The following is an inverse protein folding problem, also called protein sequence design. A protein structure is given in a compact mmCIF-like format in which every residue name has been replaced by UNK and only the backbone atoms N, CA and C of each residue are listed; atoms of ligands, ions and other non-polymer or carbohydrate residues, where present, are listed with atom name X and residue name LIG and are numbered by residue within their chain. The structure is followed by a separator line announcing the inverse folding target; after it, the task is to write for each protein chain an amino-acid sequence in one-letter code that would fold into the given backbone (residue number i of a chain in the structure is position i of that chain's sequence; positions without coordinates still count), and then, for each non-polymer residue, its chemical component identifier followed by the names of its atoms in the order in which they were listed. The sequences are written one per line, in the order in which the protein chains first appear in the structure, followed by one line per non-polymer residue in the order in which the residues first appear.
data_IF_876803860064
#
_entry.id   IF_876803860064
#
_cell.length_a   1.000
_cell.length_b   1.000
_cell.length_c   1.000
_cell.angle_alpha   90.00
_cell.angle_beta   90.00
_cell.angle_gamma   90.00
#
_symmetry.space_group_name_H-M   'P 1'
#
loop_
_entity.id
_entity.type
_entity.pdbx_description
1 polymer ?
#
# COMPACT_ATOMS: atom_id res chain seq x y z
N UNK A 1 -10.16 2.29 -13.08
CA UNK A 1 -9.53 3.30 -14.45
C UNK A 1 -9.05 4.37 -13.42
N UNK A 2 -8.16 4.64 -12.43
CA UNK A 2 -7.29 5.86 -11.59
C UNK A 2 -6.07 5.29 -11.08
N UNK A 3 -5.59 6.02 -10.11
CA UNK A 3 -4.28 6.22 -9.78
C UNK A 3 -3.81 5.06 -8.86
N UNK A 4 -4.28 3.79 -9.21
CA UNK A 4 -3.91 2.45 -9.24
C UNK A 4 -2.60 1.92 -9.89
N UNK A 5 -2.49 2.31 -11.03
CA UNK A 5 -1.36 2.14 -12.24
C UNK A 5 -0.66 3.25 -11.44
N UNK A 6 -0.67 4.16 -11.00
CA UNK A 6 0.51 5.56 -10.84
C UNK A 6 1.14 4.87 -9.46
N UNK A 7 0.68 4.96 -8.40
CA UNK A 7 0.79 4.24 -7.07
C UNK A 7 2.31 3.66 -7.09
N UNK A 8 1.90 2.18 -7.46
CA UNK A 8 3.40 0.99 -7.68
C UNK A 8 4.45 1.60 -8.15
N UNK A 9 4.47 3.16 -9.46
CA UNK A 9 5.44 3.67 -9.48
C UNK A 9 6.04 4.37 -8.81
N UNK A 10 4.97 5.31 -7.96
CA UNK A 10 5.75 6.09 -6.91
C UNK A 10 6.09 5.11 -5.54
N UNK A 11 6.12 4.42 -5.40
CA UNK A 11 6.35 3.46 -4.03
C UNK A 11 7.64 2.21 -4.65
N UNK A 12 8.30 2.63 -6.11
CA UNK A 12 8.92 2.03 -6.31
C UNK A 12 10.48 2.34 -5.69
N UNK A 13 10.91 0.97 -4.76
CA UNK A 13 12.28 1.27 -4.57
C UNK A 13 12.12 1.51 -2.64
N UNK A 14 10.50 1.69 -2.26
CA UNK A 14 10.54 1.97 -0.72
C UNK A 14 10.69 0.38 -0.33
N UNK A 15 10.44 0.44 1.26
CA UNK A 15 10.60 -0.34 2.09
C UNK A 15 8.96 -0.46 2.34
N UNK A 16 8.56 -1.90 2.69
CA UNK A 16 6.79 -1.79 2.91
C UNK A 16 6.36 -1.22 4.20
N UNK A 17 7.44 -0.65 5.02
CA UNK A 17 6.97 0.05 6.47
C UNK A 17 6.93 2.07 5.86
N UNK A 18 7.94 1.86 5.08
CA UNK A 18 7.83 3.65 4.27
C UNK A 18 6.59 4.07 3.48
N UNK A 19 6.28 2.43 2.68
CA UNK A 19 4.86 2.72 2.02
C UNK A 19 3.81 2.81 2.99
N UNK A 20 3.90 1.89 4.05
CA UNK A 20 2.83 2.49 5.22
C UNK A 20 2.66 3.31 5.43
N UNK A 21 4.09 4.27 6.16
CA UNK A 21 4.12 5.55 6.70
C UNK A 21 3.56 6.61 5.49
N UNK A 22 3.94 6.82 4.44
CA UNK A 22 3.12 7.48 3.38
C UNK A 22 1.99 7.45 3.21
N UNK A 23 1.36 6.13 3.18
CA UNK A 23 0.11 6.22 2.23
C UNK A 23 -1.25 5.12 3.27
N UNK A 24 -1.07 4.78 3.93
CA UNK A 24 -1.79 4.30 5.06
C UNK A 24 -2.57 4.72 5.85
N UNK A 25 -3.97 4.44 5.98
CA UNK A 25 -4.79 5.17 6.75
C UNK A 25 -5.67 6.60 5.77
N UNK A 26 -5.09 7.25 4.65
CA UNK A 26 -6.01 8.12 3.80
C UNK A 26 -7.33 7.54 3.21
N UNK A 27 -7.78 8.48 3.43
CA UNK A 27 -9.22 8.25 3.17
C UNK A 27 -9.54 8.91 1.75
N UNK A 28 -10.61 8.29 1.00
CA UNK A 28 -10.65 9.31 -0.32
C UNK A 28 -12.47 9.62 -0.02
N UNK A 29 -12.56 10.72 0.00
CA UNK A 29 -13.68 11.46 0.11
C UNK A 29 -14.39 11.08 1.52
N UNK A 30 -15.60 10.52 1.81
CA UNK A 30 -16.21 9.62 2.77
C UNK A 30 -15.90 8.21 3.30
N UNK A 31 -15.30 7.74 1.85
CA UNK A 31 -14.96 6.29 2.06
C UNK A 31 -14.04 6.14 3.23
N UNK A 32 -13.95 4.81 3.83
CA UNK A 32 -13.01 4.01 5.11
C UNK A 32 -11.75 3.83 4.34
N UNK A 33 -11.68 4.07 3.46
CA UNK A 33 -10.35 3.51 2.19
C UNK A 33 -9.91 4.18 1.32
N UNK A 34 -9.01 4.20 0.93
CA UNK A 34 -8.09 4.76 -0.51
C UNK A 34 -7.61 3.64 -1.06
N UNK A 35 -7.21 3.80 -2.32
CA UNK A 35 -6.61 2.90 -3.35
C UNK A 35 -4.93 3.05 -2.36
N UNK A 36 -4.50 3.84 -2.16
CA UNK A 36 -3.49 4.34 -1.52
C UNK A 36 -3.27 3.32 -0.01
N UNK A 37 -4.54 3.04 0.92
CA UNK A 37 -4.37 2.23 2.35
C UNK A 37 -4.61 0.71 1.68
N UNK A 38 -5.38 1.10 0.49
CA UNK A 38 -5.06 -0.77 0.06
C UNK A 38 -4.25 -1.31 -0.28
N UNK A 39 -3.51 -0.23 -1.15
CA UNK A 39 -2.06 -0.75 -1.29
C UNK A 39 -1.02 -1.70 -0.34
N UNK A 40 -0.89 -0.31 0.73
CA UNK A 40 -0.47 -0.40 1.89
C UNK A 40 -0.78 -1.79 2.84
N UNK A 41 -2.06 -1.95 2.87
CA UNK A 41 -2.59 -3.33 3.46
C UNK A 41 -2.10 -4.81 2.74
N UNK A 42 -2.05 -4.65 1.26
CA UNK A 42 -1.36 -5.32 0.04
C UNK A 42 -0.39 -5.86 0.51
N UNK A 43 0.39 -4.76 0.46
CA UNK A 43 1.93 -5.03 0.71
C UNK A 43 2.35 -5.63 2.20
N UNK A 44 1.90 -5.18 3.11
CA UNK A 44 2.14 -5.86 4.39
C UNK A 44 1.84 -7.41 4.66
N UNK A 45 0.41 -7.63 3.69
CA UNK A 45 -0.10 -8.81 3.97
C UNK A 45 0.91 -9.55 2.97
N UNK A 46 0.99 -9.29 1.94
CA UNK A 46 2.24 -9.79 0.84
C UNK A 46 3.74 -9.98 1.75
N UNK A 47 4.47 -9.22 2.39
CA UNK A 47 5.99 -8.80 3.10
C UNK A 47 5.39 -10.28 4.21
N UNK A 48 4.73 -10.27 4.88
CA UNK A 48 4.10 -11.07 5.95
C UNK A 48 4.13 -12.88 5.38
N UNK A 49 3.86 -12.70 4.38
CA UNK A 49 3.24 -14.37 3.49
C UNK A 49 5.00 -14.42 3.17
N UNK A 50 5.48 -13.49 2.11
CA UNK A 50 6.80 -14.03 1.86
C UNK A 50 7.89 -14.59 3.28
N UNK A 51 7.64 -13.87 4.01
CA UNK A 51 8.46 -13.75 5.40
C UNK A 51 7.82 -15.20 6.09
N UNK A 52 7.36 -15.56 6.13
CA UNK A 52 6.44 -17.37 6.82
C UNK A 52 6.64 -18.28 5.53
N UNK A 53 7.11 -18.14 4.67
CA UNK A 53 7.79 -19.15 3.68
C UNK A 53 9.25 -19.23 3.95
N UNK A 54 10.14 -18.59 4.34
CA UNK A 54 11.51 -18.75 5.04
C UNK A 54 11.73 -19.48 5.95
#
# INVERSE_FOLDING_TARGET
HGNLQAIPRLVEGMTVEEVERRISGIRCGMKNTSCGDQLAKALREAYEAQKNDK
#
